data_IF_634022032055
#
_entry.id   IF_634022032055
#
_cell.length_a   1.000
_cell.length_b   1.000
_cell.length_c   1.000
_cell.angle_alpha   90.00
_cell.angle_beta   90.00
_cell.angle_gamma   90.00
#
_symmetry.space_group_name_H-M   'P 1'
#
loop_
_entity.id
_entity.type
_entity.pdbx_description
1 polymer ?
#
# COMPACT_ATOMS: atom_id res chain seq x y z
N UNK A 1 -13.33 17.50 26.18
CA UNK A 1 -13.77 16.56 26.94
C UNK A 1 -14.06 17.44 28.59
N UNK A 2 -15.27 17.51 28.99
CA UNK A 2 -16.03 17.89 30.02
C UNK A 2 -16.03 16.84 31.15
N UNK A 3 -16.02 18.07 32.69
CA UNK A 3 -16.55 16.93 33.55
C UNK A 3 -18.11 15.82 33.34
N UNK A 4 -18.37 16.49 32.98
CA UNK A 4 -19.99 15.47 32.30
C UNK A 4 -19.54 14.60 31.07
N UNK A 5 -18.50 14.37 30.41
CA UNK A 5 -17.90 13.26 29.75
C UNK A 5 -17.52 12.30 30.68
N UNK A 6 -16.02 12.92 31.83
CA UNK A 6 -15.28 11.95 32.43
C UNK A 6 -16.56 10.82 33.33
N UNK A 7 -18.04 11.62 33.96
CA UNK A 7 -19.06 10.70 34.62
C UNK A 7 -19.01 9.20 33.57
N UNK A 8 -19.55 10.01 32.09
CA UNK A 8 -20.08 8.58 31.32
C UNK A 8 -18.83 7.88 31.00
N UNK A 9 -17.12 8.11 30.84
CA UNK A 9 -16.36 7.45 30.51
C UNK A 9 -16.52 6.12 31.46
N UNK A 10 -16.67 6.37 32.55
CA UNK A 10 -17.09 5.56 34.07
C UNK A 10 -17.74 4.66 34.20
N UNK A 11 -18.88 4.97 33.51
CA UNK A 11 -19.78 3.76 33.21
C UNK A 11 -19.71 2.91 31.70
N UNK A 12 -19.14 3.92 30.65
CA UNK A 12 -19.34 3.40 29.20
C UNK A 12 -18.08 3.81 29.02
N UNK A 13 -16.78 3.11 28.66
CA UNK A 13 -15.64 3.37 28.53
C UNK A 13 -15.78 3.82 26.77
N UNK A 14 -15.92 4.89 26.80
CA UNK A 14 -15.68 5.19 25.30
C UNK A 14 -14.89 5.17 24.50
N UNK A 15 -14.57 3.90 23.76
CA UNK A 15 -14.04 3.41 22.82
C UNK A 15 -13.62 4.96 21.91
N UNK A 16 -12.98 5.86 21.83
CA UNK A 16 -12.48 6.67 20.58
C UNK A 16 -12.42 5.77 19.22
N UNK A 17 -13.63 6.14 18.96
CA UNK A 17 -13.60 5.26 17.21
C UNK A 17 -12.31 6.17 16.78
N UNK A 18 -11.35 5.47 16.49
CA UNK A 18 -10.16 5.74 15.51
C UNK A 18 -11.35 6.20 14.17
N UNK A 19 -11.36 7.26 13.49
CA UNK A 19 -11.60 7.20 12.54
C UNK A 19 -10.92 5.94 11.32
N UNK A 20 -11.64 5.33 11.27
CA UNK A 20 -10.99 4.35 10.24
C UNK A 20 -11.20 4.89 9.08
N UNK A 21 -10.07 5.27 8.86
CA UNK A 21 -9.07 5.20 7.49
C UNK A 21 -9.70 4.07 6.87
N UNK A 22 -10.24 4.27 5.74
CA UNK A 22 -10.76 3.05 4.82
C UNK A 22 -9.43 2.20 4.73
N UNK A 23 -8.34 1.76 5.18
CA UNK A 23 -7.76 0.04 4.70
C UNK A 23 -8.50 -0.72 5.19
N UNK A 24 -9.36 -0.80 3.61
CA UNK A 24 -10.17 -2.33 3.42
C UNK A 24 -10.48 -2.03 1.96
N UNK A 25 -9.10 -1.60 1.42
CA UNK A 25 -9.53 -2.49 -0.13
C UNK A 25 -8.87 -4.21 0.09
N UNK A 26 -9.75 -4.96 0.46
CA UNK A 26 -9.67 -6.10 0.60
C UNK A 26 -8.88 -6.71 -0.79
N UNK A 27 -7.67 -6.22 -1.10
CA UNK A 27 -7.10 -7.35 -1.94
C UNK A 27 -6.30 -8.53 -0.85
N UNK A 28 -7.35 -9.61 -1.05
CA UNK A 28 -7.00 -10.53 -0.50
C UNK A 28 -5.69 -10.97 -2.09
N UNK A 29 -4.83 -10.95 -1.55
CA UNK A 29 -3.35 -11.45 -2.28
C UNK A 29 -3.24 -12.76 -2.24
N UNK A 30 -3.71 -13.86 -3.40
CA UNK A 30 -3.42 -14.82 -3.03
C UNK A 30 -2.26 -15.10 -2.21
N UNK A 31 -2.40 -16.18 -1.40
CA UNK A 31 -0.76 -16.56 -0.10
C UNK A 31 0.31 -16.79 -1.24
N UNK A 32 1.22 -15.96 -1.45
CA UNK A 32 2.32 -15.87 -1.69
C UNK A 32 3.29 -16.34 -0.51
N UNK A 33 4.10 -17.67 -0.99
CA UNK A 33 5.11 -18.31 -0.38
C UNK A 33 6.21 -17.44 -0.27
N UNK A 34 7.01 -16.62 0.71
CA UNK A 34 8.44 -16.38 0.00
C UNK A 34 8.99 -17.01 0.13
N UNK A 35 9.29 -18.03 0.44
CA UNK A 35 10.64 -19.13 0.09
C UNK A 35 10.07 -20.23 -1.01
N UNK A 36 8.61 -19.72 -2.39
CA UNK A 36 9.06 -19.69 -3.53
C UNK A 36 10.03 -19.19 -4.19
N UNK A 37 10.87 -20.04 -4.38
CA UNK A 37 12.33 -19.61 -4.80
C UNK A 37 11.69 -19.21 -6.29
N UNK A 38 12.09 -17.84 -6.90
CA UNK A 38 12.14 -17.46 -8.17
C UNK A 38 13.10 -18.15 -9.31
N UNK A 39 12.55 -19.35 -10.13
CA UNK A 39 14.03 -19.50 -10.57
C UNK A 39 14.14 -18.39 -11.91
N UNK A 40 13.12 -17.44 -12.33
CA UNK A 40 13.64 -16.48 -13.31
C UNK A 40 14.26 -14.89 -12.39
N UNK A 41 13.71 -15.08 -10.90
CA UNK A 41 14.48 -13.97 -10.39
C UNK A 41 13.55 -12.69 -10.72
N UNK A 42 12.71 -12.94 -10.75
CA UNK A 42 11.33 -11.47 -11.42
C UNK A 42 10.83 -10.94 -9.65
N UNK A 43 10.88 -12.21 -8.80
CA UNK A 43 10.26 -11.74 -7.50
C UNK A 43 11.62 -11.38 -6.64
N UNK A 44 11.29 -9.79 -5.75
CA UNK A 44 12.17 -9.41 -4.90
C UNK A 44 12.37 -10.16 -3.33
N UNK A 45 13.57 -10.51 -2.94
CA UNK A 45 13.88 -11.03 -1.53
C UNK A 45 13.02 -10.01 -0.43
N UNK A 46 12.83 -10.69 0.30
CA UNK A 46 12.70 -9.77 2.03
C UNK A 46 13.91 -8.67 2.16
N UNK A 47 15.14 -8.85 1.95
CA UNK A 47 15.69 -7.80 2.17
C UNK A 47 16.01 -6.54 1.26
N UNK A 48 15.44 -6.79 0.09
CA UNK A 48 15.29 -5.88 -1.21
C UNK A 48 13.52 -5.19 -1.00
N UNK A 49 12.66 -6.12 -0.43
CA UNK A 49 11.40 -5.09 0.19
C UNK A 49 11.74 -4.54 1.26
N UNK A 50 12.49 -4.68 2.47
CA UNK A 50 12.91 -3.97 3.55
C UNK A 50 13.46 -2.82 3.25
N UNK A 51 14.49 -2.78 2.06
CA UNK A 51 14.94 -1.78 1.18
C UNK A 51 14.39 -0.80 0.75
N UNK A 52 12.87 -1.01 0.18
CA UNK A 52 12.34 0.00 -0.77
C UNK A 52 11.35 0.43 0.47
N UNK A 53 11.18 -0.33 1.72
CA UNK A 53 10.20 0.15 2.35
C UNK A 53 11.04 0.99 3.51
N UNK A 54 12.63 0.78 3.75
CA UNK A 54 13.04 2.09 4.08
C UNK A 54 13.34 3.41 3.32
N UNK A 55 13.36 3.25 1.88
CA UNK A 55 13.40 4.05 0.79
C UNK A 55 12.82 5.20 1.25
N UNK A 56 13.02 7.06 1.91
CA UNK A 56 12.39 7.95 2.24
C UNK A 56 11.67 7.95 0.68
N UNK A 57 13.04 8.01 -0.27
CA UNK A 57 12.46 8.36 -1.88
C UNK A 57 11.38 7.77 -2.39
N UNK A 58 11.67 6.46 -2.11
CA UNK A 58 10.59 5.52 -3.10
C UNK A 58 8.84 5.68 -2.28
N UNK A 59 8.99 5.85 -0.65
CA UNK A 59 7.64 6.12 0.28
C UNK A 59 7.46 7.95 -0.24
N UNK A 60 8.04 8.70 -0.31
CA UNK A 60 7.70 10.08 -0.76
C UNK A 60 7.01 10.33 -2.28
N UNK A 61 7.55 9.14 -3.32
CA UNK A 61 6.48 9.42 -4.69
C UNK A 61 5.53 8.75 -4.34
N UNK A 62 5.27 7.66 -3.32
CA UNK A 62 4.36 6.90 -3.03
C UNK A 62 2.77 7.72 -2.12
N UNK A 63 3.30 8.95 -2.26
CA UNK A 63 2.36 10.11 -1.70
C UNK A 63 1.65 10.81 -2.30
N UNK A 64 1.64 10.68 -3.57
CA UNK A 64 0.85 10.96 -4.47
C UNK A 64 0.39 9.75 -5.24
N UNK A 65 -1.07 10.51 -5.23
CA UNK A 65 -2.27 9.63 -4.63
C UNK A 65 -2.84 9.23 -6.24
N UNK A 66 -2.11 10.21 -7.59
CA UNK A 66 -2.10 9.66 -9.03
C UNK A 66 -1.32 8.38 -9.55
N UNK A 67 -0.14 8.15 -8.73
CA UNK A 67 0.92 7.02 -9.06
C UNK A 67 0.22 6.09 -8.06
N UNK A 68 -0.52 6.05 -6.96
CA UNK A 68 -1.14 4.96 -5.93
C UNK A 68 -2.31 4.38 -6.77
N UNK A 69 -3.37 4.96 -6.90
CA UNK A 69 -4.52 4.58 -8.44
C UNK A 69 -3.84 3.67 -9.15
N UNK A 70 -2.66 4.16 -9.83
CA UNK A 70 -2.23 3.21 -10.84
C UNK A 70 -1.31 2.31 -10.48
N UNK A 71 -1.00 2.51 -8.96
CA UNK A 71 -0.44 1.31 -8.84
C UNK A 71 -1.51 -0.13 -8.48
N UNK A 72 -2.70 0.61 -7.75
CA UNK A 72 -3.94 -0.36 -7.33
C UNK A 72 -4.43 -0.86 -8.89
N UNK A 73 -4.52 -0.01 -9.98
CA UNK A 73 -4.95 -0.40 -10.92
C UNK A 73 -4.53 -1.92 -11.78
N UNK A 74 -3.59 -1.70 -11.99
CA UNK A 74 -2.12 -2.92 -12.28
C UNK A 74 -2.49 -4.45 -11.20
N UNK A 75 -2.39 -3.89 -9.60
CA UNK A 75 -2.24 -5.12 -8.97
C UNK A 75 -4.07 -5.56 -9.16
N UNK A 76 -5.13 -4.68 -9.22
CA UNK A 76 -6.16 -5.24 -9.16
C UNK A 76 -6.97 -5.60 -10.58
N UNK A 77 -6.06 -5.70 -11.79
CA UNK A 77 -6.51 -5.71 -13.37
C UNK A 77 -6.57 -7.40 -13.60
N UNK A 78 -7.12 -7.63 -14.23
CA UNK A 78 -7.15 -9.27 -14.72
C UNK A 78 -6.65 -9.25 -15.91
N UNK A 79 -6.18 -8.18 -17.18
CA UNK A 79 -4.64 -7.57 -17.48
C UNK A 79 -3.80 -6.60 -17.38
N UNK A 80 -3.07 -7.43 -16.15
CA UNK A 80 -1.97 -5.96 -15.57
C UNK A 80 -0.73 -6.07 -16.43
N UNK A 81 -0.44 -6.83 -17.43
CA UNK A 81 0.06 -6.32 -18.57
C UNK A 81 -0.10 -5.45 -19.35
N UNK A 82 -1.18 -5.20 -19.84
CA UNK A 82 -1.48 -4.09 -20.43
C UNK A 82 -1.26 -3.10 -20.13
N UNK A 83 -2.10 -2.47 -18.75
CA UNK A 83 -2.04 -1.72 -17.54
C UNK A 83 -0.76 -1.10 -17.21
N UNK A 84 0.15 -2.41 -16.75
CA UNK A 84 1.81 -1.89 -16.88
C UNK A 84 2.18 -1.38 -18.64
N UNK A 85 1.84 -1.69 -19.34
CA UNK A 85 2.71 -0.90 -20.68
C UNK A 85 1.78 0.44 -20.65
N UNK A 86 0.62 1.17 -20.25
CA UNK A 86 0.20 1.94 -20.32
C UNK A 86 0.59 3.08 -19.17
N UNK A 87 0.91 2.41 -18.14
CA UNK A 87 1.17 3.50 -16.95
C UNK A 87 3.18 3.43 -17.21
N UNK A 88 3.88 2.78 -18.25
CA UNK A 88 5.23 3.00 -17.95
C UNK A 88 5.12 4.03 -19.17
N UNK A 89 4.52 4.27 -20.00
CA UNK A 89 4.47 5.77 -20.59
C UNK A 89 4.15 6.98 -20.09
N UNK A 90 3.37 6.86 -18.55
CA UNK A 90 3.22 8.38 -18.21
C UNK A 90 4.85 8.33 -17.65
N UNK A 91 4.73 9.56 -17.56
CA UNK A 91 6.77 10.46 -16.65
C UNK A 91 6.25 10.02 -15.15
N UNK A 92 5.48 9.80 -14.24
CA UNK A 92 5.21 9.66 -12.96
C UNK A 92 5.29 8.18 -12.45
N UNK A 93 4.77 7.58 -13.34
CA UNK A 93 5.19 6.03 -13.14
C UNK A 93 6.48 5.70 -13.18
N UNK A 94 6.97 6.18 -14.53
CA UNK A 94 8.45 5.69 -15.35
C UNK A 94 9.57 6.33 -13.94
N UNK A 95 8.95 7.76 -13.81
CA UNK A 95 10.18 8.11 -12.31
C UNK A 95 10.20 7.37 -11.06
N UNK A 96 8.75 6.97 -11.15
CA UNK A 96 9.04 5.38 -10.00
C UNK A 96 9.70 4.44 -9.87
N UNK A 97 9.49 3.61 -11.28
CA UNK A 97 10.30 2.52 -11.55
C UNK A 97 11.96 2.56 -11.94
N UNK A 98 11.86 3.81 -12.01
CA UNK A 98 13.53 4.27 -11.84
C UNK A 98 14.56 4.30 -10.51
N UNK A 99 13.76 4.63 -9.43
CA UNK A 99 14.30 4.29 -7.88
C UNK A 99 14.54 2.90 -7.56
#
# INVERSE_FOLDING_TARGET
>A
CSLMCFKQHKEVPCSREVLSMPVNSQHTQPPRSFEEIDEQGWRLEESQLEAVAASSEIRNLLKDEELQKMILKIDSSSNAEEELDKAMEGPLFREFTNK
#
